data_IF_133434386677
#
_entry.id   IF_133434386677
#
_cell.length_a   1.000
_cell.length_b   1.000
_cell.length_c   1.000
_cell.angle_alpha   90.00
_cell.angle_beta   90.00
_cell.angle_gamma   90.00
#
_symmetry.space_group_name_H-M   'P 1'
#
loop_
_entity.id
_entity.type
_entity.pdbx_description
1 polymer ?
#
# COMPACT_ATOMS: atom_id res chain seq x y z
N UNK A 1 -17.78 -7.48 19.31
CA UNK A 1 -17.16 -6.66 20.68
C UNK A 1 -15.97 -8.24 20.27
N UNK A 2 -16.23 -9.45 20.20
CA UNK A 2 -14.46 -10.19 20.08
C UNK A 2 -13.83 -10.06 18.91
N UNK A 3 -14.35 -9.69 17.74
CA UNK A 3 -14.05 -9.55 16.30
C UNK A 3 -12.60 -8.89 16.21
N UNK A 4 -12.27 -7.34 16.79
CA UNK A 4 -11.28 -6.86 16.45
C UNK A 4 -9.85 -7.30 17.24
N UNK A 5 -10.36 -7.74 18.44
CA UNK A 5 -8.62 -8.52 19.43
C UNK A 5 -8.53 -9.96 18.51
N UNK A 6 -9.15 -10.47 17.72
CA UNK A 6 -8.78 -11.55 17.22
C UNK A 6 -8.22 -11.50 15.56
N UNK A 7 -8.02 -10.01 15.09
CA UNK A 7 -7.78 -9.95 13.56
C UNK A 7 -8.89 -8.93 13.05
N UNK A 8 -7.98 -7.92 12.17
CA UNK A 8 -8.83 -6.79 11.40
C UNK A 8 -8.11 -6.95 9.81
N UNK A 9 -9.13 -6.38 8.90
CA UNK A 9 -8.71 -6.21 7.73
C UNK A 9 -9.42 -5.11 7.27
N UNK A 10 -8.33 -4.16 6.81
CA UNK A 10 -8.10 -2.90 6.49
C UNK A 10 -8.38 -2.68 4.58
N UNK A 11 -7.68 -3.32 4.33
CA UNK A 11 -7.51 -3.38 2.98
C UNK A 11 -8.80 -3.34 1.84
N UNK A 12 -8.39 -2.40 0.94
CA UNK A 12 -9.39 -2.16 -0.02
C UNK A 12 -8.85 -2.91 -1.44
N UNK A 13 -9.70 -3.11 -2.44
CA UNK A 13 -9.15 -3.26 -3.51
C UNK A 13 -9.08 -1.60 -4.22
N UNK A 14 -8.33 -2.00 -5.21
CA UNK A 14 -8.03 -0.50 -5.75
C UNK A 14 -6.90 0.43 -5.42
N UNK A 15 -7.07 0.44 -3.88
CA UNK A 15 -6.34 1.15 -2.96
C UNK A 15 -4.91 1.39 -3.47
N UNK A 16 -4.10 2.41 -3.19
CA UNK A 16 -2.47 2.88 -3.33
C UNK A 16 -2.07 3.32 -2.34
N UNK A 17 -0.57 3.34 -2.16
CA UNK A 17 -0.14 4.31 -1.37
C UNK A 17 -0.73 6.09 -1.25
N UNK A 18 -1.13 6.37 -2.48
CA UNK A 18 -1.27 7.78 -2.65
C UNK A 18 -3.11 7.52 -2.61
N UNK A 19 -3.50 8.69 -2.62
CA UNK A 19 -5.01 8.85 -2.26
C UNK A 19 -5.62 8.79 -3.69
N UNK A 20 -5.40 9.52 -4.16
CA UNK A 20 -5.98 9.67 -5.72
C UNK A 20 -5.84 8.36 -6.73
N UNK A 21 -4.95 7.06 -6.16
CA UNK A 21 -4.77 5.63 -6.68
C UNK A 21 -5.74 4.93 -7.10
N UNK A 22 -6.26 4.60 -8.04
CA UNK A 22 -7.26 3.39 -8.33
C UNK A 22 -8.55 4.28 -8.13
N UNK A 23 -9.00 5.93 -8.06
CA UNK A 23 -10.04 6.33 -8.28
C UNK A 23 -11.04 6.04 -9.68
N UNK A 24 -10.40 5.65 -10.49
CA UNK A 24 -11.37 5.40 -11.73
C UNK A 24 -11.95 4.30 -11.42
N UNK A 25 -11.66 3.51 -10.94
CA UNK A 25 -12.10 1.83 -10.56
C UNK A 25 -13.23 1.76 -9.02
N UNK A 26 -13.92 3.18 -8.86
CA UNK A 26 -14.99 3.93 -8.13
C UNK A 26 -14.33 3.59 -6.83
N UNK A 27 -15.72 3.94 -5.80
CA UNK A 27 -15.36 3.77 -4.50
C UNK A 27 -14.03 2.81 -3.78
N UNK A 28 -12.86 3.24 -3.09
CA UNK A 28 -12.06 2.36 -2.52
C UNK A 28 -11.75 3.12 -1.57
N UNK A 29 -10.58 2.75 -0.34
CA UNK A 29 -10.42 2.91 0.80
C UNK A 29 -8.50 2.97 0.40
N UNK A 30 -8.24 4.20 0.62
CA UNK A 30 -6.68 4.37 0.32
C UNK A 30 -6.00 4.40 1.69
N UNK A 31 -4.19 4.13 1.39
CA UNK A 31 -3.88 3.69 2.65
C UNK A 31 -3.98 4.56 3.87
N UNK A 32 -4.06 5.87 3.41
CA UNK A 32 -4.54 6.83 4.80
C UNK A 32 -5.63 7.19 5.61
N UNK A 33 -6.81 6.43 4.81
CA UNK A 33 -8.02 6.16 5.21
C UNK A 33 -8.03 4.89 5.72
N UNK A 34 -6.66 3.59 5.21
CA UNK A 34 -7.17 2.44 6.09
C UNK A 34 -6.65 2.74 7.50
N UNK A 35 -5.32 3.89 7.44
CA UNK A 35 -5.12 3.83 9.30
C UNK A 35 -5.94 4.65 9.58
N UNK A 36 -6.21 5.99 9.84
CA UNK A 36 -6.98 6.19 10.25
C UNK A 36 -8.53 5.29 10.56
N UNK A 37 -9.24 4.31 9.93
CA UNK A 37 -10.06 3.45 10.26
C UNK A 37 -9.36 2.62 11.37
N UNK A 38 -7.91 2.06 11.20
CA UNK A 38 -7.48 1.16 12.54
C UNK A 38 -7.15 2.19 13.69
N UNK A 39 -6.91 3.74 13.52
CA UNK A 39 -6.78 4.37 14.61
C UNK A 39 -8.31 4.42 15.57
N UNK A 40 -9.22 4.63 14.12
CA UNK A 40 -10.83 4.49 14.96
C UNK A 40 -11.31 3.66 15.82
N UNK A 41 -10.49 2.31 15.99
CA UNK A 41 -10.91 1.31 16.58
C UNK A 41 -10.01 0.92 17.87
N UNK A 42 -9.05 2.07 18.22
CA UNK A 42 -8.05 1.73 18.96
C UNK A 42 -8.82 2.21 20.37
N UNK A 43 -9.99 3.37 21.07
CA UNK A 43 -10.62 3.52 21.45
C UNK A 43 -11.44 2.14 22.16
N UNK A 44 -11.76 1.32 21.17
CA UNK A 44 -12.68 -0.03 21.62
C UNK A 44 -11.47 -0.96 22.12
N UNK A 45 -10.70 -1.32 21.46
CA UNK A 45 -9.32 -2.08 22.09
C UNK A 45 -9.09 -1.49 23.65
N UNK A 46 -8.82 -0.17 23.80
CA UNK A 46 -8.34 0.60 25.08
C UNK A 46 -9.84 0.12 26.10
N UNK A 47 -10.90 0.27 25.48
CA UNK A 47 -12.28 -0.01 26.70
C UNK A 47 -12.23 -1.81 26.86
N UNK A 48 -11.49 -2.88 26.06
CA UNK A 48 -11.36 -3.74 26.07
C UNK A 48 -10.26 -4.44 27.88
N UNK A 49 -9.18 -3.49 27.25
CA UNK A 49 -8.24 -3.36 28.27
C UNK A 49 -8.80 -2.83 29.64
N UNK A 50 -9.88 -1.99 29.79
CA UNK A 50 -10.13 -1.68 30.69
C UNK A 50 -9.71 0.28 31.44
N UNK A 51 -8.97 -0.06 29.93
CA UNK A 51 -8.31 1.59 30.28
C UNK A 51 -7.00 1.22 30.70
N UNK A 52 -6.29 0.12 30.56
CA UNK A 52 -4.66 -0.41 30.99
C UNK A 52 -4.34 0.54 29.67
N UNK A 53 -3.33 1.51 29.79
CA UNK A 53 -2.52 1.29 28.72
C UNK A 53 -1.41 0.63 28.28
N UNK A 54 -0.90 0.25 29.40
CA UNK A 54 0.67 -0.72 29.19
C UNK A 54 0.20 -2.34 28.66
N UNK A 55 -1.40 -2.67 29.25
CA UNK A 55 -1.85 -3.93 28.32
C UNK A 55 -2.15 -3.80 26.91
N UNK A 56 -2.58 -2.34 26.52
CA UNK A 56 -3.05 -1.92 25.11
C UNK A 56 -1.96 -1.72 24.34
N UNK A 57 -0.53 -1.02 25.06
CA UNK A 57 0.62 -1.09 24.50
C UNK A 57 1.78 -2.86 24.25
N UNK A 58 1.41 -3.41 25.28
CA UNK A 58 1.55 -5.13 24.88
C UNK A 58 0.70 -5.61 23.96
N UNK A 59 -0.21 -5.39 24.09
CA UNK A 59 -0.96 -6.01 23.28
C UNK A 59 -0.44 -5.65 21.71
N UNK A 60 -0.56 -4.67 21.00
CA UNK A 60 -0.40 -3.82 20.02
C UNK A 60 0.95 -4.28 19.40
N UNK A 61 1.75 -4.33 20.49
CA UNK A 61 3.24 -4.50 20.03
C UNK A 61 3.45 -6.27 19.75
N UNK A 62 2.81 -7.09 20.22
CA UNK A 62 2.37 -8.24 19.66
C UNK A 62 2.06 -8.62 18.48
N UNK A 63 0.88 -7.60 17.45
CA UNK A 63 0.49 -7.80 16.54
C UNK A 63 1.16 -7.61 15.25
N UNK A 64 1.24 -8.48 14.10
CA UNK A 64 1.79 -8.20 13.06
C UNK A 64 0.86 -7.70 12.06
N UNK A 65 1.53 -6.47 11.68
CA UNK A 65 1.14 -5.43 10.05
C UNK A 65 1.55 -6.24 9.32
N UNK A 66 0.82 -6.26 8.33
CA UNK A 66 0.90 -6.42 7.08
C UNK A 66 0.76 -5.46 5.92
N UNK A 67 1.39 -5.06 5.01
CA UNK A 67 0.94 -3.75 4.05
C UNK A 67 1.33 -4.32 2.82
N UNK A 68 0.90 -4.74 2.05
CA UNK A 68 0.95 -4.98 0.77
C UNK A 68 0.28 -3.73 -0.59
N UNK A 69 0.98 -3.01 -0.35
CA UNK A 69 0.73 -1.65 -1.59
C UNK A 69 1.67 -1.32 -2.27
N UNK A 70 1.50 -0.37 -3.47
CA UNK A 70 2.26 -0.31 -3.85
C UNK A 70 2.06 -0.58 -5.88
N UNK A 71 1.47 -2.11 -6.20
CA UNK A 71 0.70 -2.15 -7.43
C UNK A 71 -0.46 -1.21 -8.42
N UNK A 72 -0.97 -0.93 -7.33
CA UNK A 72 -2.05 0.04 -7.61
C UNK A 72 -2.08 1.05 -8.45
N UNK A 73 -0.75 1.95 -7.41
CA UNK A 73 -0.12 3.49 -7.78
C UNK A 73 0.97 3.44 -9.14
N UNK A 74 0.94 2.01 -9.83
CA UNK A 74 1.78 1.59 -11.10
C UNK A 74 0.28 1.47 -11.77
N UNK A 75 0.03 0.73 -11.69
CA UNK A 75 -1.92 0.01 -12.50
C UNK A 75 -2.56 1.07 -12.88
N UNK A 76 -3.06 1.73 -12.19
CA UNK A 76 -4.20 2.37 -11.51
C UNK A 76 -3.51 3.83 -11.46
N UNK A 77 -2.60 4.39 -11.70
CA UNK A 77 -2.35 5.68 -11.97
C UNK A 77 -1.34 5.90 -12.63
N UNK A 78 0.27 6.18 -12.29
CA UNK A 78 0.89 5.97 -12.77
C UNK A 78 1.15 5.67 -14.34
N UNK A 79 1.21 4.49 -14.84
CA UNK A 79 0.90 3.87 -16.36
C UNK A 79 -0.55 3.81 -17.19
N UNK A 80 -1.63 4.77 -16.17
CA UNK A 80 -2.72 4.84 -17.30
C UNK A 80 -2.84 6.14 -17.06
N UNK A 81 -2.19 6.46 -18.13
CA UNK A 81 -2.44 7.81 -18.64
C UNK A 81 -3.88 9.23 -19.59
N UNK A 82 -4.90 7.84 -19.49
CA UNK A 82 -5.61 8.88 -19.65
C UNK A 82 -6.61 8.96 -18.78
N UNK A 83 -6.26 8.72 -17.21
CA UNK A 83 -6.98 9.03 -16.35
C UNK A 83 -6.15 9.51 -14.92
N UNK A 84 -4.93 9.77 -15.18
CA UNK A 84 -4.13 10.13 -14.98
C UNK A 84 -2.79 11.20 -14.84
N UNK A 85 -2.68 12.15 -14.59
CA UNK A 85 -1.70 13.07 -15.17
C UNK A 85 -0.07 12.84 -14.45
N UNK A 86 -0.04 11.65 -13.63
CA UNK A 86 1.14 11.42 -12.92
C UNK A 86 2.23 11.01 -13.74
N UNK A 87 2.41 10.21 -14.63
CA UNK A 87 3.45 10.16 -15.36
C UNK A 87 4.48 11.62 -16.40
N UNK A 88 3.26 12.64 -16.57
CA UNK A 88 3.43 13.91 -17.67
C UNK A 88 3.94 14.59 -16.14
N UNK A 89 3.64 14.77 -14.72
CA UNK A 89 4.53 15.57 -13.38
C UNK A 89 5.88 14.66 -13.26
N UNK A 90 5.53 13.39 -13.05
CA UNK A 90 7.00 12.61 -12.56
C UNK A 90 7.78 11.60 -13.20
N UNK A 91 9.36 11.97 -13.39
CA UNK A 91 9.63 10.73 -14.12
C UNK A 91 9.67 9.48 -13.13
N UNK A 92 9.80 8.08 -13.97
CA UNK A 92 10.08 6.98 -12.86
C UNK A 92 10.63 7.06 -11.54
N UNK A 93 12.11 7.43 -11.37
CA UNK A 93 12.70 8.35 -10.23
C UNK A 93 11.83 8.94 -9.26
N UNK A 94 11.51 10.12 -9.75
CA UNK A 94 10.98 10.86 -9.39
C UNK A 94 9.48 10.26 -8.47
N UNK A 95 9.23 9.58 -9.64
CA UNK A 95 7.37 9.16 -8.72
C UNK A 95 7.79 8.27 -7.78
N UNK A 96 9.13 7.21 -7.43
CA UNK A 96 9.75 6.25 -7.14
C UNK A 96 9.87 6.55 -5.42
N UNK A 97 10.62 7.74 -5.53
CA UNK A 97 10.84 8.32 -4.47
C UNK A 97 10.17 9.25 -3.72
N UNK A 98 8.73 9.83 -4.42
CA UNK A 98 7.40 10.41 -3.83
C UNK A 98 6.86 9.24 -3.39
N UNK A 99 6.50 8.34 -3.91
CA UNK A 99 5.91 6.75 -3.25
C UNK A 99 6.92 6.25 -2.12
N UNK A 100 7.57 6.52 -2.00
CA UNK A 100 8.58 5.56 -0.65
C UNK A 100 8.30 6.94 0.70
N UNK A 101 8.34 8.31 0.09
CA UNK A 101 7.92 9.10 1.02
C UNK A 101 6.85 9.10 1.73
N UNK A 102 5.86 8.99 0.71
CA UNK A 102 4.29 8.77 1.02
C UNK A 102 4.38 7.77 2.12
N UNK A 103 4.75 6.57 1.82
CA UNK A 103 4.72 5.04 2.18
C UNK A 103 5.37 5.60 3.81
N UNK A 104 6.50 5.72 3.70
CA UNK A 104 7.19 6.07 5.22
C UNK A 104 6.58 6.29 6.13
N UNK A 105 6.16 8.13 6.04
CA UNK A 105 5.02 8.80 6.34
C UNK A 105 4.15 7.81 7.31
N UNK A 106 3.11 7.27 5.84
CA UNK A 106 2.06 6.00 6.39
C UNK A 106 2.69 5.05 7.66
N UNK A 107 3.71 4.75 7.47
CA UNK A 107 4.05 3.64 8.28
C UNK A 107 4.64 3.88 9.43
N UNK A 108 5.08 5.30 9.25
CA UNK A 108 5.15 6.23 10.50
C UNK A 108 4.51 6.20 11.38
N UNK A 109 3.08 6.93 10.95
CA UNK A 109 2.08 6.26 11.39
C UNK A 109 1.30 5.52 12.17
N UNK A 110 1.30 4.50 11.30
CA UNK A 110 1.03 3.28 12.06
C UNK A 110 1.99 2.83 13.17
N UNK A 111 3.20 2.95 13.15
CA UNK A 111 3.98 2.57 14.32
C UNK A 111 3.44 3.81 15.39
N UNK A 112 3.31 5.16 15.11
CA UNK A 112 2.75 6.16 16.51
C UNK A 112 1.60 5.67 16.84
N UNK A 113 0.71 4.70 16.01
CA UNK A 113 -0.48 4.44 16.57
C UNK A 113 -0.20 2.80 17.52
N UNK A 114 0.38 2.38 17.44
CA UNK A 114 1.21 1.02 19.07
C UNK A 114 1.55 0.22 17.99
N UNK A 115 1.82 -0.06 16.37
CA UNK A 115 2.46 -0.84 15.32
C UNK A 115 3.90 -0.97 15.99
N UNK A 116 4.10 -2.33 15.80
CA UNK A 116 5.46 -2.36 15.89
C UNK A 116 5.99 -3.58 15.32
N UNK A 117 5.52 -4.51 15.01
CA UNK A 117 6.08 -5.12 13.76
C UNK A 117 5.42 -5.61 12.35
N UNK A 118 5.94 -5.13 11.61
CA UNK A 118 5.51 -4.76 10.06
C UNK A 118 5.67 -5.34 9.08
N UNK A 119 5.23 -5.93 8.55
CA UNK A 119 5.87 -6.41 7.12
C UNK A 119 5.45 -5.61 6.00
N UNK A 120 6.41 -5.16 5.05
CA UNK A 120 6.07 -4.53 3.86
C UNK A 120 6.26 -5.22 2.95
N UNK A 121 5.44 -5.76 2.17
CA UNK A 121 5.84 -6.51 0.87
C UNK A 121 5.98 -5.43 -0.55
N UNK A 122 7.25 -6.18 -1.08
CA UNK A 122 7.43 -6.02 -2.17
C UNK A 122 6.15 -6.54 -3.32
N UNK A 123 6.58 -4.80 -4.59
CA UNK A 123 5.45 -5.75 -5.82
C UNK A 123 5.80 -6.77 -6.56
N UNK A 124 5.38 -7.76 -7.10
CA UNK A 124 5.38 -8.22 -7.70
C UNK A 124 5.46 -7.91 -9.15
N UNK A 125 6.01 -8.32 -10.11
CA UNK A 125 6.24 -8.60 -11.51
C UNK A 125 4.83 -8.03 -12.88
N UNK A 126 4.58 -7.21 -11.94
CA UNK A 126 3.35 -6.25 -12.58
C UNK A 126 2.98 -6.56 -14.17
N UNK A 127 4.19 -6.33 -14.92
CA UNK A 127 4.06 -6.38 -16.30
C UNK A 127 3.81 -7.73 -17.08
N UNK A 128 4.36 -8.56 -16.01
CA UNK A 128 3.78 -10.24 -16.21
C UNK A 128 2.30 -10.42 -16.12
N UNK A 129 1.18 -9.58 -15.60
CA UNK A 129 0.04 -9.75 -14.94
C UNK A 129 -0.99 -10.04 -16.60
N UNK A 130 -2.08 -11.41 -16.50
CA UNK A 130 -2.78 -11.68 -17.81
C UNK A 130 -3.37 -10.41 -18.19
N UNK A 131 -3.95 -8.92 -17.16
CA UNK A 131 -4.53 -7.64 -17.89
C UNK A 131 -3.24 -6.82 -18.51
N UNK A 132 -2.00 -7.48 -18.25
CA UNK A 132 -0.85 -6.55 -19.07
C UNK A 132 -0.69 -7.16 -20.11
N UNK A 133 -0.41 -8.17 -20.20
CA UNK A 133 -0.20 -9.51 -21.30
C UNK A 133 -1.37 -9.28 -22.38
N UNK A 134 -2.62 -9.71 -22.24
CA UNK A 134 -3.40 -9.33 -22.78
C UNK A 134 -3.51 -7.87 -24.00
N UNK A 135 -2.93 -6.58 -23.68
CA UNK A 135 -2.37 -5.49 -23.92
C UNK A 135 -1.03 -5.37 -24.59
N UNK A 136 -0.57 -6.13 -24.11
CA UNK A 136 0.98 -6.15 -24.48
C UNK A 136 1.43 -6.58 -25.98
N UNK A 137 1.86 -5.39 -26.91
CA UNK A 137 2.67 -6.03 -27.81
C UNK A 137 3.51 -6.30 -27.81
N UNK A 138 4.32 -7.34 -27.58
CA UNK A 138 5.69 -8.02 -27.14
C UNK A 138 6.37 -8.34 -28.11
N UNK A 139 7.67 -7.92 -28.28
CA UNK A 139 8.38 -8.98 -29.38
C UNK A 139 8.74 -10.86 -28.75
N UNK A 140 9.20 -11.25 -29.61
CA UNK A 140 9.49 -13.04 -29.71
C UNK A 140 10.31 -12.77 -28.18
N UNK A 141 11.34 -11.94 -27.72
CA UNK A 141 12.14 -11.87 -26.67
C UNK A 141 11.99 -11.57 -25.16
N UNK A 142 10.28 -11.15 -24.94
CA UNK A 142 10.34 -10.71 -23.94
C UNK A 142 8.99 -10.99 -23.84
N UNK A 143 7.85 -11.99 -23.17
CA UNK A 143 6.68 -12.11 -23.06
C UNK A 143 6.07 -11.02 -21.64
N UNK A 144 7.07 -10.32 -21.14
CA UNK A 144 6.16 -9.22 -19.78
C UNK A 144 6.16 -8.16 -20.54
N UNK A 145 5.82 -7.01 -19.96
CA UNK A 145 6.03 -5.60 -20.23
C UNK A 145 6.81 -5.28 -18.87
N UNK A 146 8.72 -4.94 -19.86
CA UNK A 146 9.46 -4.67 -18.66
C UNK A 146 9.84 -3.63 -18.55
N UNK A 147 9.21 -2.17 -19.02
CA UNK A 147 9.19 -0.78 -18.35
C UNK A 147 8.45 -0.92 -17.19
N UNK A 148 7.15 -1.63 -16.97
CA UNK A 148 6.74 -1.83 -16.16
C UNK A 148 7.05 -2.22 -14.49
N UNK A 149 7.73 -4.05 -14.82
CA UNK A 149 8.73 -4.47 -14.33
C UNK A 149 9.89 -3.53 -13.49
N UNK A 150 10.29 -2.93 -14.67
CA UNK A 150 11.84 -1.95 -14.32
C UNK A 150 11.29 -0.64 -13.28
N UNK A 151 10.40 -0.57 -13.38
CA UNK A 151 9.49 0.73 -12.66
C UNK A 151 9.25 -0.07 -10.87
N UNK A 152 8.84 -1.19 -10.90
CA UNK A 152 8.53 -1.51 -9.49
C UNK A 152 9.73 -2.26 -9.57
N UNK A 153 11.11 -2.85 -9.68
CA UNK A 153 12.12 -3.03 -9.29
C UNK A 153 12.94 -1.92 -8.81
N UNK A 154 12.81 -0.77 -9.17
CA UNK A 154 13.01 0.81 -8.39
C UNK A 154 12.25 0.46 -7.13
N UNK A 155 10.76 0.31 -7.05
CA UNK A 155 10.45 0.88 -5.86
C UNK A 155 10.91 -0.29 -4.99
N UNK A 156 10.68 -1.75 -4.98
CA UNK A 156 11.59 -2.58 -4.88
C UNK A 156 12.62 -2.31 -3.95
N UNK A 157 13.47 -1.94 -4.32
CA UNK A 157 14.47 -1.25 -4.29
C UNK A 157 15.05 -0.43 -2.87
N UNK A 158 14.20 0.36 -2.97
CA UNK A 158 13.84 1.66 -2.27
C UNK A 158 13.19 1.23 -0.77
N UNK A 159 12.13 0.29 -0.98
CA UNK A 159 11.50 -0.13 0.28
C UNK A 159 12.31 -0.88 1.05
N UNK A 160 13.62 -1.44 0.33
CA UNK A 160 15.23 -1.95 1.46
C UNK A 160 16.09 -1.06 1.95
N UNK A 161 16.06 0.53 1.88
CA UNK A 161 16.60 1.14 1.94
C UNK A 161 15.58 2.43 3.20
#
# INVERSE_FOLDING_TARGET
>A
RRSLITGANFASGAAGIRDETGNNLGAHIPMNQQLSNFESILPEIRRYFMGDMNAVEKYLSKCIFYSGMGSNDYLNNYFMTDYYTTASRFTPTVYVNALLQDYSRQLTFLYELGGRKVIVAGVGQIGCIPYELARYNGTQRSRCNEDKNNAINLFNSGLRQ
#
